data_IF_184154362112
#
_entry.id   IF_184154362112
#
_cell.length_a   1.000
_cell.length_b   1.000
_cell.length_c   1.000
_cell.angle_alpha   90.00
_cell.angle_beta   90.00
_cell.angle_gamma   90.00
#
_symmetry.space_group_name_H-M   'P 1'
#
loop_
_entity.id
_entity.type
_entity.pdbx_description
1 polymer ?
#
# COMPACT_ATOMS: atom_id res chain seq x y z
N UNK A 1 8.33 -11.37 18.07
CA UNK A 1 6.88 -10.36 17.31
C UNK A 1 6.16 -10.30 18.37
N UNK A 2 5.46 -9.09 18.65
CA UNK A 2 4.32 -8.59 19.57
C UNK A 2 2.90 -9.05 18.43
N UNK A 3 1.72 -9.36 19.10
CA UNK A 3 0.38 -9.11 18.02
C UNK A 3 0.13 -7.68 17.78
N UNK A 4 -0.31 -7.16 16.95
CA UNK A 4 -0.57 -6.14 16.55
C UNK A 4 -1.79 -6.01 16.63
N UNK A 5 -2.42 -5.23 17.50
CA UNK A 5 -3.76 -4.79 17.55
C UNK A 5 -4.44 -3.16 16.76
N UNK A 6 -5.51 -3.29 16.05
CA UNK A 6 -5.58 -1.95 15.75
C UNK A 6 -7.56 -2.05 16.29
N UNK A 7 -7.65 -1.00 17.10
CA UNK A 7 -9.24 -1.52 17.64
C UNK A 7 -9.36 -2.86 18.66
N UNK A 8 -9.99 -3.62 18.34
CA UNK A 8 -10.91 -4.92 18.13
C UNK A 8 -9.80 -5.94 17.61
N UNK A 9 -9.62 -5.49 16.24
CA UNK A 9 -8.83 -6.30 15.75
C UNK A 9 -7.53 -6.70 16.09
N UNK A 10 -7.51 -7.94 16.13
CA UNK A 10 -5.43 -8.70 16.72
C UNK A 10 -4.90 -10.08 15.46
N UNK A 11 -3.90 -8.98 14.66
CA UNK A 11 -3.61 -9.89 13.93
C UNK A 11 -1.98 -10.35 14.58
N UNK A 12 -1.99 -12.00 14.29
CA UNK A 12 -0.92 -12.79 15.53
C UNK A 12 0.47 -12.25 14.48
N UNK A 13 0.62 -11.99 13.79
CA UNK A 13 2.06 -11.07 13.10
C UNK A 13 2.18 -10.30 12.93
N UNK A 14 2.89 -8.81 13.18
CA UNK A 14 2.60 -8.10 13.17
C UNK A 14 2.98 -6.93 11.87
N UNK A 15 2.58 -7.87 10.37
CA UNK A 15 3.06 -7.70 9.20
C UNK A 15 1.83 -7.46 8.07
N UNK A 16 1.62 -6.53 7.30
CA UNK A 16 1.15 -6.03 6.60
C UNK A 16 0.98 -6.10 5.36
N UNK A 17 0.61 -6.94 4.39
CA UNK A 17 0.93 -6.78 2.84
C UNK A 17 0.21 -5.24 2.87
N UNK A 18 0.83 -4.20 1.71
CA UNK A 18 0.24 -3.08 1.69
C UNK A 18 -0.22 -3.51 0.31
N UNK A 19 -1.38 -2.52 -0.03
CA UNK A 19 -2.35 -2.78 -1.15
C UNK A 19 -1.46 -2.20 -2.72
N UNK A 20 -1.47 -2.94 -3.42
CA UNK A 20 -0.83 -2.43 -4.77
C UNK A 20 -1.31 -2.95 -5.52
N UNK A 21 -2.08 -1.65 -6.30
CA UNK A 21 -2.58 -1.66 -7.67
C UNK A 21 -1.48 -1.92 -9.14
N UNK A 22 -2.43 -1.84 -9.99
CA UNK A 22 -3.89 -2.20 -11.00
C UNK A 22 -3.39 -4.04 -10.77
N UNK A 23 -4.48 -4.71 -10.06
CA UNK A 23 -4.27 -6.27 -10.02
C UNK A 23 -3.33 -7.09 -9.16
N UNK A 24 -2.43 -6.62 -8.42
CA UNK A 24 -1.05 -7.05 -7.93
C UNK A 24 -1.57 -7.52 -6.61
N UNK A 25 -2.58 -7.21 -5.64
CA UNK A 25 -3.26 -7.44 -4.71
C UNK A 25 -4.79 -7.34 -4.77
N UNK A 26 -4.73 -8.59 -5.29
CA UNK A 26 -6.37 -9.06 -5.07
C UNK A 26 -6.80 -9.92 -3.74
N UNK A 27 -8.05 -11.18 -3.66
CA UNK A 27 -8.46 -11.84 -2.96
C UNK A 27 -6.95 -13.19 -3.03
N UNK A 28 -6.54 -13.41 -4.55
CA UNK A 28 -5.02 -14.76 -3.50
C UNK A 28 -4.59 -14.38 -3.00
N UNK A 29 -3.54 -12.93 -2.85
CA UNK A 29 -3.11 -12.59 -2.15
C UNK A 29 -3.07 -12.17 -0.66
N UNK A 30 -4.31 -11.42 -0.64
CA UNK A 30 -5.28 -11.08 0.52
C UNK A 30 -5.20 -12.09 1.44
N UNK A 31 -6.08 -12.97 1.02
CA UNK A 31 -6.23 -13.89 1.57
C UNK A 31 -5.25 -15.28 2.33
N UNK A 32 -4.06 -15.06 1.42
CA UNK A 32 -2.84 -16.03 1.12
C UNK A 32 -2.21 -15.48 2.79
N UNK A 33 -1.99 -13.71 2.75
CA UNK A 33 -1.09 -13.31 4.26
C UNK A 33 -2.19 -13.25 5.63
N UNK A 34 -3.24 -13.17 5.37
CA UNK A 34 -4.82 -13.34 6.06
C UNK A 34 -4.32 -14.89 6.55
N UNK A 35 -4.61 -15.68 6.48
CA UNK A 35 -4.14 -17.04 6.71
C UNK A 35 -3.07 -17.44 7.28
N UNK A 36 -1.97 -17.14 6.97
CA UNK A 36 -0.67 -16.81 7.64
C UNK A 36 -0.49 -15.97 9.13
N UNK A 37 -1.86 -15.19 9.49
CA UNK A 37 -1.72 -14.44 10.44
C UNK A 37 -1.53 -12.62 10.26
N UNK A 38 -1.01 -12.48 9.15
CA UNK A 38 -0.71 -11.20 9.24
C UNK A 38 -1.91 -10.38 8.26
N UNK A 39 -2.04 -9.03 7.81
CA UNK A 39 -3.24 -8.60 7.29
C UNK A 39 -2.95 -8.64 5.71
N UNK A 40 -3.60 -9.27 5.32
CA UNK A 40 -3.85 -9.22 3.57
C UNK A 40 -4.77 -7.88 3.26
N UNK A 41 -4.30 -7.14 2.07
CA UNK A 41 -4.61 -5.93 1.97
C UNK A 41 -5.08 -5.92 0.26
N UNK A 42 -6.07 -5.86 -0.49
CA UNK A 42 -7.04 -5.59 -1.32
C UNK A 42 -6.77 -3.98 -2.12
N UNK A 43 -6.27 -4.41 -3.35
CA UNK A 43 -6.33 -2.66 -3.81
C UNK A 43 -7.36 -2.39 -4.51
N UNK A 44 -8.01 -1.43 -4.27
CA UNK A 44 -9.18 -0.92 -5.00
C UNK A 44 -9.02 0.13 -6.55
N UNK A 45 -7.39 0.23 -6.57
CA UNK A 45 -7.05 0.91 -7.76
C UNK A 45 -7.43 0.51 -8.87
N UNK A 46 -8.15 0.89 -10.23
CA UNK A 46 -7.96 -0.22 -11.13
C UNK A 46 -9.08 -1.13 -11.54
N UNK A 47 -9.58 -1.53 -10.44
CA UNK A 47 -10.84 -2.11 -10.72
C UNK A 47 -12.14 -2.06 -11.74
N UNK A 48 -11.86 -1.24 -12.02
CA UNK A 48 -12.81 -0.98 -13.14
C UNK A 48 -12.77 -1.07 -14.96
N UNK A 49 -10.89 -1.28 -14.85
CA UNK A 49 -10.47 -2.06 -15.88
C UNK A 49 -10.50 -3.09 -15.97
N UNK A 50 -10.38 -4.06 -14.88
CA UNK A 50 -9.65 -5.23 -14.71
C UNK A 50 -11.24 -6.07 -15.04
N UNK A 51 -12.49 -5.52 -13.92
CA UNK A 51 -14.10 -6.22 -14.46
C UNK A 51 -14.69 -5.37 -15.07
N UNK A 52 -14.24 -4.97 -16.50
CA UNK A 52 -14.93 -4.18 -17.45
C UNK A 52 -16.36 -5.04 -18.01
N UNK A 53 -16.17 -5.98 -17.77
CA UNK A 53 -17.13 -7.25 -18.41
C UNK A 53 -18.15 -7.29 -17.33
N UNK A 54 -18.52 -6.68 -15.94
CA UNK A 54 -19.41 -6.64 -14.92
C UNK A 54 -20.27 -5.27 -15.67
N UNK A 55 -19.84 -4.69 -16.39
CA UNK A 55 -19.97 -3.12 -16.49
C UNK A 55 -19.41 -2.37 -17.52
N UNK A 56 -20.55 -1.44 -18.89
CA UNK A 56 -19.60 -0.84 -19.23
C UNK A 56 -19.33 0.50 -18.87
N UNK A 57 -19.52 0.99 -17.50
CA UNK A 57 -19.19 2.35 -16.84
C UNK A 57 -18.23 1.54 -15.63
N UNK A 58 -17.17 2.94 -16.10
CA UNK A 58 -15.94 2.11 -15.39
C UNK A 58 -15.96 2.55 -13.51
N UNK A 59 -16.33 3.04 -13.16
CA UNK A 59 -17.09 2.94 -11.69
C UNK A 59 -17.83 2.32 -11.24
N UNK A 60 -19.05 1.63 -11.82
CA UNK A 60 -19.67 0.80 -11.48
C UNK A 60 -19.22 -0.92 -11.75
N UNK A 61 -18.52 -0.86 -12.67
CA UNK A 61 -17.20 -2.66 -12.69
C UNK A 61 -16.22 -2.42 -11.85
N UNK A 62 -15.55 -1.10 -11.40
CA UNK A 62 -14.79 -1.43 -10.03
C UNK A 62 -15.59 -1.31 -8.82
N UNK A 63 -16.60 -0.97 -8.64
CA UNK A 63 -17.36 -0.96 -7.13
C UNK A 63 -18.19 -2.79 -7.19
N UNK A 64 -18.46 -2.98 -8.34
CA UNK A 64 -19.02 -4.62 -8.08
C UNK A 64 -17.73 -5.69 -8.15
N UNK A 65 -16.89 -5.33 -8.78
CA UNK A 65 -15.49 -6.42 -9.14
C UNK A 65 -14.85 -5.86 -7.23
N UNK A 66 -14.75 -4.76 -6.84
CA UNK A 66 -14.07 -4.44 -5.42
C UNK A 66 -15.05 -5.42 -4.77
N UNK A 67 -16.17 -5.61 -4.51
CA UNK A 67 -17.20 -6.70 -3.89
C UNK A 67 -17.03 -8.13 -3.93
N UNK A 68 -16.78 -8.47 -5.03
CA UNK A 68 -16.60 -9.55 -5.71
C UNK A 68 -15.09 -10.12 -5.01
N UNK A 69 -14.09 -9.38 -4.99
CA UNK A 69 -13.08 -9.50 -4.34
C UNK A 69 -12.92 -9.60 -2.94
N UNK A 70 -13.37 -8.87 -2.23
CA UNK A 70 -13.77 -8.76 -0.89
C UNK A 70 -14.38 -10.41 -0.49
N UNK A 71 -15.49 -10.35 -1.08
CA UNK A 71 -16.25 -11.69 -0.81
C UNK A 71 -15.59 -13.07 -0.99
N UNK A 72 -14.64 -13.23 -2.44
CA UNK A 72 -13.63 -14.09 -2.56
C UNK A 72 -12.36 -14.50 -1.67
N UNK A 73 -12.25 -13.19 -0.49
CA UNK A 73 -11.53 -13.01 0.16
C UNK A 73 -11.49 -13.65 1.57
N UNK A 74 -12.90 -13.49 1.73
CA UNK A 74 -13.61 -14.15 2.98
C UNK A 74 -14.09 -15.35 2.61
N UNK A 75 -14.16 -15.81 1.83
CA UNK A 75 -14.33 -17.49 1.20
C UNK A 75 -13.49 -18.38 1.42
N UNK A 76 -11.66 -17.78 1.34
CA UNK A 76 -10.62 -18.35 1.31
C UNK A 76 -10.04 -18.05 2.49
N UNK A 77 -10.06 -17.02 3.56
CA UNK A 77 -9.86 -16.77 4.64
C UNK A 77 -10.27 -16.27 5.99
N UNK A 78 -10.13 -16.71 6.90
CA UNK A 78 -10.76 -16.27 8.19
C UNK A 78 -9.73 -14.97 8.83
N UNK A 79 -8.72 -14.80 8.44
CA UNK A 79 -8.15 -13.66 8.67
C UNK A 79 -8.49 -12.26 8.69
N UNK A 80 -8.32 -10.95 8.82
CA UNK A 80 -8.07 -9.94 8.78
C UNK A 80 -7.97 -9.03 7.33
N UNK A 81 -8.72 -8.82 6.75
CA UNK A 81 -8.55 -8.69 5.23
C UNK A 81 -8.81 -6.53 5.18
N UNK A 82 -7.90 -6.35 4.33
CA UNK A 82 -8.09 -4.77 4.54
C UNK A 82 -8.56 -4.67 3.12
N UNK A 83 -8.73 -3.43 2.85
CA UNK A 83 -8.92 -2.73 1.38
C UNK A 83 -8.13 -1.31 1.31
N UNK A 84 -7.41 -0.79 0.02
CA UNK A 84 -6.55 0.22 0.09
C UNK A 84 -7.07 0.95 -0.86
N UNK A 85 -7.81 2.10 -0.29
CA UNK A 85 -7.95 3.21 -1.68
C UNK A 85 -7.96 4.60 -1.37
N UNK A 86 -7.14 4.50 -2.79
CA UNK A 86 -6.38 5.83 -2.69
C UNK A 86 -7.16 7.07 -3.02
N UNK A 87 -7.06 8.12 -2.23
CA UNK A 87 -8.01 9.81 -1.95
C UNK A 87 -8.08 10.40 -3.14
N UNK A 88 -6.93 10.03 -4.01
CA UNK A 88 -6.75 10.86 -5.33
C UNK A 88 -7.91 9.79 -6.77
N UNK A 89 -8.96 8.54 -5.89
CA UNK A 89 -8.94 8.35 -7.19
C UNK A 89 -10.48 9.07 -7.40
N UNK A 90 -10.95 8.93 -8.77
CA UNK A 90 -12.82 10.05 -9.12
C UNK A 90 -13.64 8.89 -7.89
N UNK A 91 -13.56 7.55 -8.00
CA UNK A 91 -14.65 6.64 -7.40
C UNK A 91 -14.59 6.53 -6.40
N UNK A 92 -13.55 7.41 -5.13
CA UNK A 92 -13.10 6.97 -4.08
C UNK A 92 -14.43 6.91 -2.78
N UNK A 93 -15.33 8.16 -3.04
CA UNK A 93 -16.32 7.47 -2.06
C UNK A 93 -17.20 6.27 -2.46
N UNK A 94 -17.49 5.83 -3.68
CA UNK A 94 -17.92 4.68 -3.78
C UNK A 94 -17.14 3.89 -3.65
N UNK A 95 -16.18 3.53 -3.68
CA UNK A 95 -15.27 2.33 -2.66
C UNK A 95 -15.21 2.65 -1.67
N UNK A 96 -15.24 3.62 -0.91
CA UNK A 96 -15.18 3.51 0.33
C UNK A 96 -16.53 3.12 0.93
N UNK A 97 -17.77 3.58 0.70
CA UNK A 97 -19.03 2.96 0.60
C UNK A 97 -19.25 1.64 0.58
N UNK A 98 -18.76 0.65 -0.86
CA UNK A 98 -18.65 -0.57 -1.13
C UNK A 98 -17.63 -1.47 -0.25
N UNK A 99 -16.66 -0.72 0.35
CA UNK A 99 -15.79 -1.73 1.50
C UNK A 99 -16.82 -1.52 2.56
N UNK A 100 -17.17 -1.38 3.12
CA UNK A 100 -17.97 -0.60 4.31
C UNK A 100 -19.31 -1.61 4.11
N UNK A 101 -20.03 -1.40 3.45
CA UNK A 101 -20.86 -2.31 2.61
C UNK A 101 -21.23 -4.36 2.95
N UNK A 102 -19.68 -4.37 2.65
CA UNK A 102 -19.35 -5.95 2.70
C UNK A 102 -18.60 -6.16 3.82
N UNK A 103 -18.16 -5.38 4.61
CA UNK A 103 -17.63 -5.11 6.07
C UNK A 103 -16.60 -5.34 5.94
N UNK A 104 -15.62 -4.78 5.28
CA UNK A 104 -13.68 -5.08 5.42
C UNK A 104 -13.36 -5.21 6.55
N UNK A 105 -12.71 -5.28 7.24
CA UNK A 105 -12.05 -5.18 8.54
C UNK A 105 -11.58 -3.71 8.49
N UNK A 106 -10.77 -3.59 7.89
CA UNK A 106 -9.70 -2.27 7.62
C UNK A 106 -10.02 -1.49 6.27
N UNK A 107 -10.26 -0.16 5.99
CA UNK A 107 -9.70 0.58 5.04
C UNK A 107 -8.22 1.35 5.54
N UNK A 108 -7.40 0.91 4.42
CA UNK A 108 -6.04 2.07 4.44
C UNK A 108 -6.50 3.00 3.57
N UNK A 109 -6.01 4.28 3.37
CA UNK A 109 -6.46 5.57 2.75
C UNK A 109 -5.29 6.29 2.51
N UNK A 110 -4.95 6.57 1.83
CA UNK A 110 -3.41 7.56 1.53
C UNK A 110 -3.62 8.36 -0.34
N UNK A 111 -1.85 8.37 -0.80
CA UNK A 111 -2.06 9.22 -2.02
C UNK A 111 -3.17 10.36 -1.97
N UNK A 112 -2.86 11.04 -0.58
CA UNK A 112 -3.56 12.58 0.11
C UNK A 112 -4.47 12.06 1.06
N UNK A 113 -4.53 13.18 1.50
CA UNK A 113 -5.25 12.94 3.17
C UNK A 113 -6.49 12.81 3.13
N UNK A 114 -7.01 11.98 3.70
CA UNK A 114 -8.55 11.12 3.92
C UNK A 114 -9.13 12.19 4.59
N UNK A 115 -9.31 12.86 4.60
CA UNK A 115 -9.83 14.16 6.06
C UNK A 115 -11.00 13.84 6.30
N UNK A 116 -12.13 13.20 5.11
CA UNK A 116 -13.77 13.20 5.28
C UNK A 116 -13.60 11.76 5.47
N UNK A 117 -13.09 10.56 5.78
CA UNK A 117 -13.33 9.38 5.38
C UNK A 117 -14.30 8.52 6.73
N UNK A 118 -13.95 9.16 7.73
CA UNK A 118 -15.01 8.89 8.53
C UNK A 118 -16.46 8.85 8.43
N UNK A 119 -16.69 10.11 7.88
CA UNK A 119 -18.15 10.52 7.35
C UNK A 119 -19.15 9.62 6.59
N UNK A 120 -18.38 8.58 6.11
CA UNK A 120 -18.75 7.48 5.38
C UNK A 120 -18.84 5.67 6.39
N UNK A 121 -18.58 6.03 7.94
CA UNK A 121 -18.88 4.97 8.78
C UNK A 121 -20.43 5.31 9.18
N UNK A 122 -21.43 4.10 9.17
CA UNK A 122 -22.50 4.20 9.97
C UNK A 122 -21.94 3.85 11.28
N UNK A 123 -23.33 4.30 12.45
CA UNK A 123 -23.44 3.49 14.21
C UNK A 123 -22.79 2.10 14.05
N UNK A 124 -23.23 1.48 13.06
CA UNK A 124 -23.05 0.03 13.05
C UNK A 124 -21.60 -0.63 12.76
N UNK A 125 -20.79 0.11 11.77
CA UNK A 125 -19.72 -0.26 11.38
C UNK A 125 -18.78 -0.93 12.05
N UNK A 126 -18.30 -1.76 11.38
CA UNK A 126 -17.18 -2.27 12.13
C UNK A 126 -15.99 -2.52 11.32
N UNK A 127 -15.68 -1.73 10.27
CA UNK A 127 -14.39 -1.53 9.80
C UNK A 127 -13.50 -0.24 9.86
N UNK A 128 -12.41 -0.53 10.56
CA UNK A 128 -11.63 0.39 11.05
C UNK A 128 -10.90 1.20 9.74
N UNK A 129 -10.44 2.82 10.16
CA UNK A 129 -9.86 3.48 9.08
C UNK A 129 -8.72 3.79 10.08
N UNK A 130 -7.64 3.55 8.77
CA UNK A 130 -6.33 4.01 8.67
C UNK A 130 -5.63 4.30 7.91
N UNK A 131 -5.37 5.66 8.60
CA UNK A 131 -4.76 7.15 7.04
C UNK A 131 -3.05 6.19 7.06
N UNK A 132 -3.00 6.41 5.66
CA UNK A 132 -1.15 6.97 4.87
C UNK A 132 -0.75 8.15 5.35
N UNK A 133 0.19 8.09 5.67
CA UNK A 133 0.89 9.15 5.77
C UNK A 133 2.78 9.29 5.43
N UNK A 134 2.80 10.42 5.30
CA UNK A 134 4.43 10.26 5.00
C UNK A 134 5.11 11.90 6.05
N UNK A 135 4.52 12.29 6.96
CA UNK A 135 4.73 12.93 8.48
C UNK A 135 3.88 13.69 9.61
N UNK A 136 4.49 13.80 10.69
CA UNK A 136 4.36 13.61 12.04
C UNK A 136 3.11 14.80 11.77
N UNK A 137 3.12 15.81 10.67
CA UNK A 137 2.07 17.07 10.64
C UNK A 137 0.92 16.68 10.07
N UNK A 138 1.15 16.01 8.79
CA UNK A 138 0.18 14.74 7.90
C UNK A 138 -1.13 14.12 9.04
N UNK A 139 -0.40 13.54 10.26
CA UNK A 139 -1.49 12.82 10.92
C UNK A 139 -1.55 14.07 12.13
N UNK A 140 -1.63 15.12 12.38
CA UNK A 140 -1.68 16.10 13.52
C UNK A 140 -2.86 16.13 12.83
N UNK A 141 -2.96 16.89 11.50
CA UNK A 141 -4.23 17.39 10.90
C UNK A 141 -4.99 16.09 10.25
N UNK A 142 -4.95 15.38 10.46
CA UNK A 142 -5.88 14.25 10.24
C UNK A 142 -6.66 13.94 11.73
N UNK A 143 -6.11 13.60 12.53
CA UNK A 143 -6.39 13.58 14.25
C UNK A 143 -7.62 14.97 14.09
N UNK A 144 -6.73 15.75 14.34
CA UNK A 144 -7.60 17.01 14.79
C UNK A 144 -8.63 17.25 13.69
N UNK A 145 -8.81 17.04 12.34
CA UNK A 145 -9.83 17.25 11.46
C UNK A 145 -11.10 16.16 11.73
N UNK A 146 -10.42 14.54 12.35
CA UNK A 146 -11.26 13.60 12.23
C UNK A 146 -12.13 13.96 13.81
N UNK A 147 -11.18 14.03 14.54
CA UNK A 147 -11.82 14.19 15.64
C UNK A 147 -12.95 15.33 15.80
N UNK A 148 -12.76 16.68 15.45
CA UNK A 148 -13.83 17.73 15.58
C UNK A 148 -14.66 17.32 14.88
N UNK A 149 -14.75 16.81 13.70
CA UNK A 149 -15.66 17.24 12.93
C UNK A 149 -16.77 15.50 12.84
N UNK A 150 -15.82 15.03 13.36
CA UNK A 150 -16.69 13.10 13.46
C UNK A 150 -16.70 12.31 14.93
N UNK A 151 -16.03 13.25 15.99
CA UNK A 151 -15.92 12.40 16.93
C UNK A 151 -15.24 11.07 16.87
N UNK A 152 -14.06 10.94 15.84
CA UNK A 152 -13.28 9.92 15.45
C UNK A 152 -11.68 10.37 15.46
N UNK A 153 -10.99 9.60 15.92
CA UNK A 153 -9.33 9.28 15.80
C UNK A 153 -9.17 7.79 14.85
N UNK A 154 -8.11 7.72 14.17
CA UNK A 154 -7.53 6.81 13.46
C UNK A 154 -7.27 5.52 14.28
N UNK A 155 -7.67 4.21 13.77
CA UNK A 155 -7.26 2.97 14.74
C UNK A 155 -6.26 2.46 14.48
N UNK A 156 -5.07 2.66 13.38
CA UNK A 156 -4.04 3.09 13.49
C UNK A 156 -3.53 4.23 12.29
N UNK A 157 -2.51 4.38 12.26
CA UNK A 157 -1.34 4.86 10.83
C UNK A 157 -0.16 4.36 10.68
N UNK A 158 -0.38 4.39 8.95
CA UNK A 158 0.85 3.66 8.30
C UNK A 158 2.17 5.24 7.98
N UNK A 159 2.93 5.12 8.55
CA UNK A 159 4.12 6.41 8.07
C UNK A 159 4.56 5.31 7.10
N UNK A 160 4.73 5.68 5.80
CA UNK A 160 5.17 5.85 4.12
C UNK A 160 6.46 6.32 4.57
N UNK A 161 7.27 6.19 4.12
CA UNK A 161 8.83 6.64 4.03
C UNK A 161 9.00 6.70 2.42
N UNK A 162 10.15 7.40 1.97
CA UNK A 162 10.96 7.50 0.66
C UNK A 162 11.30 6.75 0.05
N UNK A 163 11.53 5.40 0.21
CA UNK A 163 12.01 4.13 -0.04
C UNK A 163 10.70 3.45 -0.79
N UNK A 164 9.72 3.65 -0.31
CA UNK A 164 8.11 3.21 -0.88
C UNK A 164 8.77 3.01 -2.25
N UNK A 165 7.54 1.92 -2.88
CA UNK A 165 7.31 1.52 -4.42
C UNK A 165 6.04 2.58 -4.51
N UNK A 166 5.76 2.64 -5.55
CA UNK A 166 4.34 3.53 -6.18
C UNK A 166 4.56 4.58 -6.14
N UNK A 167 3.71 5.62 -5.85
CA UNK A 167 3.64 6.90 -5.75
C UNK A 167 4.14 7.42 -4.30
N UNK A 168 5.14 8.66 -4.16
CA UNK A 168 5.14 8.90 -2.93
C UNK A 168 5.34 10.12 -2.02
N UNK A 169 4.71 10.12 -1.36
CA UNK A 169 4.20 11.60 -0.58
C UNK A 169 5.60 12.36 -0.16
N UNK A 170 6.37 12.85 -1.12
CA UNK A 170 7.55 13.13 -1.01
C UNK A 170 7.88 14.19 -2.10
N UNK A 171 8.83 15.11 -2.03
CA UNK A 171 9.37 15.98 -3.48
C UNK A 171 10.61 15.08 -3.65
N UNK A 172 10.57 15.26 -5.11
CA UNK A 172 12.15 14.53 -5.35
C UNK A 172 13.30 15.16 -4.62
N UNK A 173 13.30 15.96 -4.29
CA UNK A 173 14.37 16.43 -3.45
C UNK A 173 14.77 16.40 -2.05
N UNK A 174 13.79 15.42 -1.72
CA UNK A 174 13.11 14.84 -0.24
C UNK A 174 13.60 13.36 -0.42
N UNK A 175 13.30 12.74 -1.32
CA UNK A 175 14.00 11.00 -1.57
C UNK A 175 15.03 10.77 -0.98
N UNK A 176 16.40 11.71 -1.14
CA UNK A 176 17.63 11.10 -1.04
C UNK A 176 18.33 12.02 0.50
N UNK A 177 17.30 13.03 0.83
CA UNK A 177 17.64 13.68 1.91
C UNK A 177 17.61 12.37 3.57
N UNK A 178 18.19 12.03 3.59
CA UNK A 178 18.38 11.88 5.61
C UNK A 178 17.41 12.43 6.29
N UNK A 179 17.18 13.72 6.54
CA UNK A 179 16.21 14.27 7.31
C UNK A 179 14.83 13.53 6.89
N UNK A 180 14.28 12.93 5.71
CA UNK A 180 13.20 12.38 5.64
C UNK A 180 13.24 10.67 5.39
N UNK A 181 14.12 9.92 5.68
CA UNK A 181 13.62 8.81 6.17
C UNK A 181 13.40 8.08 7.24
N UNK A 182 12.97 7.05 6.75
CA UNK A 182 11.49 6.15 7.77
C UNK A 182 12.25 6.50 9.20
N UNK A 183 13.64 6.18 9.67
CA UNK A 183 14.42 6.14 10.35
C UNK A 183 14.46 7.57 11.34
N UNK A 184 14.13 8.60 10.83
CA UNK A 184 13.93 10.03 11.29
C UNK A 184 12.60 10.59 11.37
N UNK A 185 11.94 10.31 10.76
CA UNK A 185 10.65 10.62 11.17
C UNK A 185 9.75 9.86 11.64
N UNK A 186 9.80 8.21 11.96
CA UNK A 186 9.22 7.39 12.88
C UNK A 186 9.32 7.53 14.11
N UNK A 187 10.19 8.38 14.75
CA UNK A 187 9.85 8.66 16.20
C UNK A 187 8.99 10.28 16.76
N UNK A 188 9.14 10.90 15.60
CA UNK A 188 8.29 11.95 15.40
C UNK A 188 7.16 11.90 15.13
N UNK A 189 6.22 10.51 14.12
CA UNK A 189 5.00 10.46 14.36
C UNK A 189 4.85 9.59 15.41
N UNK A 190 5.53 8.64 15.96
CA UNK A 190 5.23 8.05 17.44
C UNK A 190 4.84 9.02 18.51
N UNK A 191 5.74 9.78 18.68
CA UNK A 191 5.62 11.29 19.58
C UNK A 191 4.13 11.54 19.46
N UNK A 192 4.20 12.24 18.01
CA UNK A 192 2.57 13.00 17.23
C UNK A 192 1.60 12.32 18.18
N UNK A 193 1.25 10.81 17.72
CA UNK A 193 0.72 10.44 18.05
C UNK A 193 0.48 9.93 19.41
N UNK A 194 1.06 9.80 20.14
CA UNK A 194 1.15 9.40 22.12
C UNK A 194 0.15 10.89 22.57
N UNK A 195 0.09 12.13 21.84
CA UNK A 195 -0.28 13.13 22.80
C UNK A 195 -1.66 12.70 22.09
N UNK A 196 -2.29 12.83 20.79
CA UNK A 196 -3.49 11.76 21.09
C UNK A 196 -4.25 10.89 21.69
N UNK A 197 -3.55 9.75 21.72
CA UNK A 197 -3.34 8.80 22.46
C UNK A 197 -3.48 9.20 24.18
N UNK A 198 -2.97 9.64 24.77
CA UNK A 198 -2.93 10.45 26.00
C UNK A 198 -4.14 11.34 26.20
N UNK A 199 -4.15 12.13 25.36
CA UNK A 199 -5.44 13.47 24.81
C UNK A 199 -6.46 12.47 25.82
N UNK A 200 -6.97 11.57 24.45
CA UNK A 200 -8.46 11.01 23.97
C UNK A 200 -8.45 9.42 24.43
N UNK A 201 -7.47 8.79 25.34
CA UNK A 201 -7.45 7.38 26.60
C UNK A 201 -7.47 6.48 24.88
N UNK A 202 -6.92 6.56 23.52
CA UNK A 202 -7.43 5.98 22.73
C UNK A 202 -5.89 5.45 21.88
N UNK A 203 -5.63 4.02 21.72
CA UNK A 203 -4.63 3.44 21.07
C UNK A 203 -4.49 3.79 20.08
N UNK A 204 -3.47 4.58 19.46
CA UNK A 204 -3.42 3.92 17.69
C UNK A 204 -1.86 3.87 17.82
N UNK A 205 -2.03 2.50 16.72
CA UNK A 205 -0.42 2.05 16.90
C UNK A 205 -0.03 2.61 15.47
N UNK A 206 1.03 2.90 15.53
CA UNK A 206 2.08 3.31 14.32
C UNK A 206 2.49 2.29 13.44
N UNK A 207 2.34 1.87 12.39
CA UNK A 207 2.61 1.11 11.75
C UNK A 207 4.02 1.75 10.23
N UNK A 208 5.16 1.52 10.21
CA UNK A 208 6.11 1.35 9.27
C UNK A 208 6.03 1.09 7.98
N UNK A 209 6.53 1.66 7.15
CA UNK A 209 6.06 1.55 5.67
C UNK A 209 7.50 1.79 5.02
N UNK A 210 7.86 1.20 3.91
CA UNK A 210 9.22 1.78 2.80
C UNK A 210 10.34 1.86 2.98
N UNK A 211 11.09 0.92 2.13
CA UNK A 211 12.62 0.39 2.60
C UNK A 211 12.42 -0.62 3.12
N UNK A 212 11.67 -1.64 3.91
CA UNK A 212 11.78 -2.29 4.63
C UNK A 212 11.75 -3.85 3.71
N UNK A 213 12.68 -4.61 3.81
CA UNK A 213 13.03 -5.68 3.03
C UNK A 213 13.37 -7.15 3.74
N UNK A 214 13.81 -6.94 4.84
CA UNK A 214 14.40 -8.23 5.62
C UNK A 214 13.74 -7.90 7.43
N UNK A 215 13.35 -9.27 8.26
CA UNK A 215 13.39 -9.64 9.48
C UNK A 215 14.31 -8.19 10.48
N UNK A 216 15.30 -8.04 9.96
CA UNK A 216 16.71 -7.28 10.85
C UNK A 216 15.21 -5.86 10.25
N UNK A 217 15.28 -5.10 9.12
CA UNK A 217 14.78 -3.79 8.93
C UNK A 217 13.66 -3.95 10.09
N UNK A 218 12.88 -5.02 10.17
CA UNK A 218 11.34 -4.81 10.66
C UNK A 218 11.93 -4.74 12.65
N UNK A 219 12.87 -5.22 12.58
CA UNK A 219 13.48 -5.24 14.30
C UNK A 219 14.02 -3.71 14.45
N UNK A 220 14.67 -3.52 13.84
CA UNK A 220 14.99 -2.12 13.46
C UNK A 220 13.90 -0.86 13.63
N UNK A 221 12.88 -1.01 12.77
CA UNK A 221 11.80 -0.16 12.91
C UNK A 221 10.83 -0.15 14.10
N UNK A 222 10.65 -1.18 14.64
CA UNK A 222 9.83 -1.91 15.76
C UNK A 222 10.90 -1.06 17.22
N UNK A 223 12.08 -1.51 17.28
CA UNK A 223 12.85 -0.35 18.08
C UNK A 223 12.76 0.95 18.28
N UNK A 224 12.10 1.66 16.91
CA UNK A 224 12.12 2.86 17.29
C UNK A 224 10.65 3.31 17.42
N UNK A 225 9.57 2.04 18.05
CA UNK A 225 8.67 2.50 18.20
C UNK A 225 7.25 2.22 17.33
N UNK A 226 7.46 1.15 16.43
CA UNK A 226 6.30 0.93 15.18
C UNK A 226 5.76 0.10 16.42
N UNK A 227 4.65 -0.50 15.78
CA UNK A 227 4.03 -1.22 16.11
C UNK A 227 3.48 -2.82 15.15
N UNK A 228 3.87 -2.64 14.34
CA UNK A 228 3.98 -3.41 13.14
C UNK A 228 4.40 -2.77 11.74
N UNK A 229 4.86 -3.37 10.82
CA UNK A 229 5.19 -2.67 9.20
C UNK A 229 4.14 -2.99 8.08
N UNK A 230 3.56 -2.29 6.92
CA UNK A 230 3.83 -2.59 5.91
C UNK A 230 4.67 -2.90 4.83
N UNK A 231 4.68 -4.14 4.06
CA UNK A 231 5.48 -4.51 3.01
C UNK A 231 4.11 -4.52 1.40
N UNK A 232 5.07 -4.02 0.66
CA UNK A 232 4.78 -4.57 -0.35
C UNK A 232 5.65 -5.24 -1.68
N UNK A 233 6.88 -5.02 -1.96
CA UNK A 233 7.55 -5.67 -2.62
C UNK A 233 8.02 -6.89 -1.90
N UNK A 234 8.33 -7.55 -1.08
CA UNK A 234 8.42 -8.68 -0.40
C UNK A 234 7.02 -9.60 -0.83
N UNK A 235 5.89 -9.57 -1.31
CA UNK A 235 4.79 -10.06 -1.54
C UNK A 235 4.82 -10.14 -3.18
N UNK A 236 4.71 -9.03 -3.43
CA UNK A 236 4.72 -9.16 -5.23
C UNK A 236 5.67 -10.48 -5.68
N UNK A 237 6.36 -10.83 -5.10
CA UNK A 237 7.59 -12.22 -5.81
C UNK A 237 6.72 -13.38 -5.00
N UNK A 238 5.39 -13.43 -4.73
CA UNK A 238 4.85 -14.67 -4.16
C UNK A 238 3.92 -15.31 -5.10
N UNK A 239 3.91 -16.48 -5.35
CA UNK A 239 3.12 -17.69 -5.66
C UNK A 239 1.90 -17.06 -5.99
N UNK A 240 1.28 -16.80 -4.46
CA UNK A 240 -0.66 -16.36 -4.90
C UNK A 240 -0.47 -14.82 -4.55
N UNK A 241 0.62 -13.79 -5.16
CA UNK A 241 0.37 -12.72 -5.86
C UNK A 241 -0.34 -12.32 -7.67
N UNK A 242 -1.81 -12.01 -7.39
CA UNK A 242 -2.74 -11.90 -8.31
C UNK A 242 -2.10 -11.18 -9.55
N UNK A 243 -0.79 -10.95 -9.66
CA UNK A 243 -0.31 -10.56 -11.11
C UNK A 243 0.11 -11.76 -12.15
N UNK A 244 0.37 -11.66 -12.96
CA UNK A 244 1.22 -12.46 -14.41
C UNK A 244 2.37 -12.79 -13.49
N UNK A 245 3.05 -14.39 -14.02
CA UNK A 245 4.62 -14.47 -13.55
C UNK A 245 5.42 -14.06 -14.13
N UNK A 246 5.49 -13.38 -15.46
CA UNK A 246 6.11 -11.94 -16.44
C UNK A 246 6.28 -10.92 -15.16
N UNK A 247 4.97 -10.27 -14.80
CA UNK A 247 5.32 -9.32 -13.56
C UNK A 247 5.80 -9.80 -12.59
N UNK A 248 6.10 -11.15 -11.56
CA UNK A 248 6.88 -11.25 -10.98
C UNK A 248 8.37 -11.69 -10.98
N UNK A 249 8.01 -12.07 -12.30
CA UNK A 249 9.43 -11.91 -13.14
C UNK A 249 10.36 -10.65 -13.24
N UNK A 250 9.70 -10.17 -13.46
CA UNK A 250 10.33 -8.40 -13.67
C UNK A 250 10.91 -7.77 -12.56
N UNK A 251 10.53 -8.53 -11.29
CA UNK A 251 11.24 -7.81 -10.02
C UNK A 251 12.95 -8.83 -9.77
N UNK A 252 12.44 -10.53 -9.85
CA UNK A 252 12.95 -10.89 -9.89
C UNK A 252 14.81 -11.02 -11.13
N UNK A 253 14.38 -10.12 -12.11
CA UNK A 253 15.44 -9.65 -13.12
C UNK A 253 15.96 -8.14 -12.48
N UNK A 254 15.40 -7.62 -11.75
CA UNK A 254 15.96 -6.13 -11.89
C UNK A 254 17.04 -6.08 -10.46
N UNK A 255 17.81 -5.10 -11.79
CA UNK A 255 19.39 -4.61 -10.77
C UNK A 255 19.10 -3.43 -9.89
N UNK A 256 19.61 -3.10 -9.25
CA UNK A 256 19.75 -1.78 -8.57
C UNK A 256 19.74 -1.04 -9.15
N UNK A 257 20.68 -0.84 -10.03
CA UNK A 257 20.27 0.63 -11.34
C UNK A 257 19.18 0.19 -12.06
N UNK A 258 18.23 -0.61 -12.19
CA UNK A 258 16.75 -0.50 -12.93
C UNK A 258 16.06 0.56 -11.94
N UNK A 259 16.13 0.72 -10.75
CA UNK A 259 15.06 1.24 -9.69
C UNK A 259 15.60 2.51 -9.92
N UNK A 260 14.44 3.38 -10.74
CA UNK A 260 14.13 4.56 -10.92
C UNK A 260 13.41 5.40 -10.54
N UNK A 261 13.31 6.88 -9.98
CA UNK A 261 12.25 8.03 -9.92
C UNK A 261 11.39 8.48 -11.46
N UNK A 262 10.20 8.17 -11.16
CA UNK A 262 9.81 8.87 -12.66
C UNK A 262 8.61 9.87 -12.43
N UNK A 263 8.18 10.75 -13.20
CA UNK A 263 7.18 11.34 -13.40
C UNK A 263 5.80 10.66 -13.04
N UNK A 264 4.76 10.67 -12.36
CA UNK A 264 4.03 10.10 -12.63
C UNK A 264 2.81 10.80 -13.36
N UNK A 265 1.70 10.30 -13.98
CA UNK A 265 0.26 11.12 -14.66
C UNK A 265 -0.10 12.00 -13.52
N UNK A 266 -0.53 11.00 -12.08
CA UNK A 266 -1.16 11.61 -10.63
C UNK A 266 0.00 13.18 -10.06
N UNK A 267 0.64 13.24 -10.63
CA UNK A 267 1.37 14.77 -9.88
C UNK A 267 2.29 14.19 -8.98
N UNK A 268 2.57 12.92 -8.31
CA UNK A 268 3.49 12.71 -7.75
C UNK A 268 4.80 12.07 -8.28
N UNK A 269 5.92 12.25 -7.92
CA UNK A 269 7.29 11.23 -8.48
C UNK A 269 6.53 9.82 -7.52
N UNK A 270 7.05 9.02 -8.74
CA UNK A 270 6.91 7.36 -8.45
C UNK A 270 8.54 6.57 -8.30
N UNK A 271 8.39 5.56 -7.40
CA UNK A 271 9.19 4.66 -7.77
C UNK A 271 8.98 3.63 -9.03
N UNK A 272 10.05 3.02 -9.55
CA UNK A 272 9.47 1.69 -10.72
C UNK A 272 10.57 1.41 -11.10
N UNK A 273 10.52 0.02 -11.43
CA UNK A 273 11.65 -0.60 -12.03
C UNK A 273 11.56 -0.62 -13.98
N UNK A 274 12.43 0.10 -14.75
CA UNK A 274 13.06 0.62 -15.60
C UNK A 274 12.34 -0.24 -16.47
N UNK A 275 11.59 0.61 -17.77
CA UNK A 275 11.20 -0.34 -18.81
C UNK A 275 11.54 0.16 -20.23
N UNK A 276 11.17 -0.27 -21.10
CA UNK A 276 11.50 0.15 -22.35
C UNK A 276 10.32 0.84 -22.67
N UNK A 277 8.90 0.73 -22.28
CA UNK A 277 7.61 1.86 -22.20
C UNK A 277 8.02 3.01 -21.35
N UNK A 278 9.17 3.30 -20.63
CA UNK A 278 9.37 4.33 -19.34
C UNK A 278 10.38 5.19 -20.17
N UNK A 279 11.34 4.42 -21.37
CA UNK A 279 11.77 5.08 -22.09
C UNK A 279 10.96 5.76 -23.23
N UNK A 280 10.64 5.26 -23.89
CA UNK A 280 9.04 5.64 -24.58
C UNK A 280 8.36 6.82 -24.50
N UNK A 281 8.30 6.90 -22.93
CA UNK A 281 7.40 8.07 -22.17
C UNK A 281 8.07 9.10 -22.49
N UNK A 282 9.66 8.92 -21.78
CA UNK A 282 10.87 10.01 -21.65
C UNK A 282 10.72 10.30 -22.99
N UNK A 283 10.61 9.96 -24.45
CA UNK A 283 10.79 10.39 -25.84
C UNK A 283 9.29 11.23 -25.78
N UNK A 284 8.09 10.76 -25.53
CA UNK A 284 7.32 11.67 -25.43
C UNK A 284 6.00 10.73 -26.47
N UNK A 285 6.76 9.61 -26.75
CA UNK A 285 5.26 8.65 -27.90
C UNK A 285 4.93 7.45 -26.94
N UNK A 286 4.17 8.20 -25.70
CA UNK A 286 3.24 7.47 -25.14
C UNK A 286 2.06 7.94 -24.96
N UNK A 287 1.81 9.57 -24.87
CA UNK A 287 0.69 10.67 -24.95
C UNK A 287 -0.48 10.24 -25.16
N UNK A 288 -1.54 10.02 -24.11
CA UNK A 288 -2.86 9.44 -24.70
C UNK A 288 -3.89 10.37 -25.80
N UNK A 289 -4.51 10.04 -26.58
CA UNK A 289 -5.12 11.39 -26.73
C UNK A 289 -6.60 10.72 -26.28
N UNK A 290 -7.10 9.89 -25.55
CA UNK A 290 -8.46 10.12 -25.28
C UNK A 290 -8.78 9.20 -23.82
N UNK A 291 -9.45 9.88 -22.74
CA UNK A 291 -9.30 9.09 -21.78
C UNK A 291 -10.70 8.43 -21.13
N UNK A 292 -11.40 7.25 -21.60
CA UNK A 292 -12.55 6.54 -20.79
C UNK A 292 -13.02 5.94 -19.54
N UNK A 293 -11.84 6.46 -18.77
CA UNK A 293 -11.76 6.13 -17.32
C UNK A 293 -11.92 7.20 -16.71
N UNK A 294 -11.70 8.18 -16.35
CA UNK A 294 -11.82 9.05 -15.64
C UNK A 294 -11.88 8.91 -14.32
N UNK A 295 -10.45 8.04 -14.13
CA UNK A 295 -10.09 7.40 -12.67
C UNK A 295 -9.12 8.31 -11.44
N UNK A 296 -8.63 9.44 -11.95
CA UNK A 296 -7.94 9.81 -10.71
C UNK A 296 -8.57 11.73 -10.92
N UNK A 297 -8.93 12.46 -10.09
CA UNK A 297 -9.51 13.51 -9.83
C UNK A 297 -8.87 14.41 -10.84
N UNK A 298 -7.27 14.43 -10.77
CA UNK A 298 -6.81 15.62 -11.18
C UNK A 298 -6.33 15.09 -12.18
N UNK A 299 -6.29 14.06 -13.24
CA UNK A 299 -6.01 13.89 -14.16
C UNK A 299 -6.57 14.80 -15.37
N UNK A 300 -5.34 15.47 -15.66
CA UNK A 300 -5.84 16.36 -17.50
C UNK A 300 -5.29 15.12 -18.30
N UNK A 301 -5.86 14.48 -19.53
CA UNK A 301 -5.20 13.75 -20.08
C UNK A 301 -4.11 14.77 -21.76
N UNK A 302 -4.75 15.87 -21.56
CA UNK A 302 -3.60 16.69 -22.74
C UNK A 302 -2.16 16.91 -21.95
N UNK A 303 -2.64 16.66 -20.96
CA UNK A 303 -0.98 17.14 -20.35
C UNK A 303 -0.03 16.05 -20.20
N UNK A 304 -0.87 14.50 -19.65
CA UNK A 304 0.01 13.64 -19.03
C UNK A 304 0.70 13.07 -20.29
N UNK A 305 1.56 12.54 -19.68
CA UNK A 305 2.70 11.56 -20.69
C UNK A 305 1.92 10.30 -21.27
N UNK A 306 1.45 9.28 -20.10
CA UNK A 306 0.58 8.31 -20.38
C UNK A 306 -0.28 7.80 -19.82
N UNK A 307 -1.06 6.81 -19.98
CA UNK A 307 -2.25 6.67 -19.40
C UNK A 307 -1.93 5.90 -18.37
N UNK A 308 -2.43 6.01 -17.08
CA UNK A 308 -1.55 5.35 -15.46
C UNK A 308 -2.50 4.16 -15.44
N UNK A 309 -3.69 3.88 -15.38
CA UNK A 309 -4.03 3.02 -15.46
C UNK A 309 -3.96 2.01 -16.42
N UNK A 310 -4.31 2.16 -17.35
CA UNK A 310 -3.64 1.27 -18.93
C UNK A 310 -2.27 0.88 -18.62
N UNK A 311 -1.22 1.74 -18.74
CA UNK A 311 0.03 1.04 -18.26
C UNK A 311 0.20 0.17 -17.09
N UNK A 312 -0.51 0.36 -15.89
CA UNK A 312 -0.39 -0.17 -15.06
C UNK A 312 -0.51 -1.78 -15.11
N UNK A 313 -2.14 -2.24 -15.53
CA UNK A 313 -2.77 -2.64 -15.97
C UNK A 313 -2.13 -4.00 -17.63
N UNK A 314 -1.63 -3.06 -18.55
CA UNK A 314 -0.62 -3.71 -18.68
C UNK A 314 0.58 -4.80 -18.47
N UNK A 315 1.12 -4.11 -17.80
CA UNK A 315 1.89 -4.65 -16.72
C UNK A 315 1.49 -5.88 -15.86
N UNK A 316 0.93 -5.63 -15.15
CA UNK A 316 -0.27 -6.42 -14.82
C UNK A 316 -0.58 -7.98 -15.59
N UNK A 317 -0.49 -7.61 -16.72
CA UNK A 317 -0.65 -9.14 -17.52
C UNK A 317 0.67 -9.42 -18.14
N UNK A 318 1.79 -8.95 -17.69
CA UNK A 318 2.97 -9.26 -18.16
C UNK A 318 3.30 -8.01 -19.90
N UNK A 319 2.41 -7.27 -20.39
CA UNK A 319 3.06 -6.82 -21.16
C UNK A 319 3.66 -5.33 -20.84
N UNK A 320 5.14 -5.10 -20.61
CA UNK A 320 5.93 -4.35 -20.53
C UNK A 320 6.37 -3.40 -21.50
N UNK A 321 6.22 -3.67 -22.83
CA UNK A 321 6.06 -3.07 -24.08
C UNK A 321 5.20 -1.90 -23.69
N UNK A 322 3.77 -2.15 -23.52
CA UNK A 322 2.70 -0.85 -22.81
C UNK A 322 2.35 -1.05 -21.41
N UNK A 323 3.39 -1.02 -20.99
CA UNK A 323 3.24 -1.16 -19.08
C UNK A 323 4.60 -0.95 -18.51
N UNK A 324 4.65 -0.86 -17.48
CA UNK A 324 5.62 -0.88 -16.16
C UNK A 324 5.24 -1.52 -15.01
N UNK A 325 6.43 -1.54 -13.93
CA UNK A 325 6.16 -1.82 -12.62
C UNK A 325 6.37 -1.00 -11.48
N UNK A 326 5.72 -0.47 -10.64
CA UNK A 326 6.22 0.41 -9.22
C UNK A 326 7.05 -0.73 -8.22
N UNK A 327 7.81 -0.75 -7.71
CA UNK A 327 8.65 -1.06 -7.33
C UNK A 327 9.62 0.03 -5.83
N UNK A 328 9.60 -0.84 -4.97
CA UNK A 328 10.51 -0.11 -3.91
C UNK A 328 11.48 -0.05 -3.66
N UNK A 329 12.50 0.51 -3.04
CA UNK A 329 14.18 0.32 -3.58
C UNK A 329 14.74 -0.78 -3.66
N UNK A 330 14.56 -1.48 -2.55
CA UNK A 330 14.80 -2.88 -2.31
C UNK A 330 14.31 -4.06 -3.09
N UNK A 331 13.78 -3.66 -4.49
CA UNK A 331 12.98 -4.30 -4.93
C UNK A 331 14.07 -5.84 -5.90
N UNK A 332 15.39 -4.57 -6.51
CA UNK A 332 16.54 -5.71 -7.09
C UNK A 332 16.93 -6.79 -6.13
N UNK A 333 17.15 -6.56 -4.80
CA UNK A 333 17.30 -7.65 -3.95
C UNK A 333 16.53 -9.19 -3.84
N UNK A 334 15.19 -9.12 -4.90
CA UNK A 334 14.54 -10.20 -4.81
C UNK A 334 15.16 -11.34 -5.92
N UNK A 335 15.59 -12.24 -5.40
CA UNK A 335 16.30 -13.07 -6.27
C UNK A 335 14.89 -14.47 -6.59
N UNK A 336 13.94 -14.72 -5.96
CA UNK A 336 13.07 -16.18 -6.46
C UNK A 336 12.04 -15.65 -6.06
N UNK A 337 10.96 -16.55 -6.53
CA UNK A 337 9.55 -16.40 -6.71
C UNK A 337 9.10 -17.55 -5.23
N UNK A 338 8.56 -16.96 -4.02
CA UNK A 338 8.42 -17.75 -3.29
C UNK A 338 6.96 -17.60 -2.64
N UNK A 339 6.20 -18.73 -1.79
CA UNK A 339 4.86 -18.88 -1.52
C UNK A 339 5.00 -17.53 -0.45
N UNK A 340 3.92 -16.78 -0.05
CA UNK A 340 3.52 -16.24 0.97
C UNK A 340 4.09 -16.69 2.43
N UNK A 341 3.32 -18.21 2.81
CA UNK A 341 4.18 -18.77 3.67
C UNK A 341 5.63 -18.72 4.14
N UNK A 342 6.14 -19.02 3.33
CA UNK A 342 7.95 -19.21 3.29
C UNK A 342 8.78 -17.61 3.32
N UNK A 343 8.07 -16.82 2.24
CA UNK A 343 8.06 -15.68 2.70
C UNK A 343 8.07 -14.50 4.49
N UNK A 344 6.85 -14.81 5.38
CA UNK A 344 7.07 -14.46 6.60
C UNK A 344 7.73 -15.40 6.98
N UNK A 345 7.61 -16.81 7.24
CA UNK A 345 8.49 -17.75 7.81
C UNK A 345 10.38 -17.03 7.85
N UNK A 346 10.55 -16.75 6.54
CA UNK A 346 11.92 -15.99 6.28
C UNK A 346 12.23 -14.52 7.26
N UNK A 347 11.08 -13.55 7.11
CA UNK A 347 10.89 -12.30 7.65
C UNK A 347 11.01 -12.71 9.61
N UNK A 348 10.23 -13.62 9.81
CA UNK A 348 10.36 -14.32 11.23
C UNK A 348 11.33 -14.60 11.98
N UNK A 349 11.94 -15.48 10.86
CA UNK A 349 13.49 -16.07 11.31
C UNK A 349 14.92 -15.29 11.27
N UNK A 350 14.34 -14.21 10.30
CA UNK A 350 15.04 -12.62 10.24
C UNK A 350 15.84 -12.48 11.36
N UNK A 351 14.11 -11.84 11.90
CA UNK A 351 13.86 -10.78 13.16
C UNK A 351 14.32 -11.68 14.24
N UNK A 352 14.15 -13.01 14.49
CA UNK A 352 14.38 -13.73 15.29
C UNK A 352 16.01 -13.77 15.74
N UNK A 353 16.82 -14.29 14.64
CA UNK A 353 18.28 -13.92 14.64
C UNK A 353 18.28 -12.41 15.09
N UNK A 354 18.12 -11.58 14.48
CA UNK A 354 18.78 -10.06 15.00
C UNK A 354 18.34 -9.74 16.20
N UNK A 355 17.01 -10.38 17.20
CA UNK A 355 16.45 -10.13 18.57
C UNK A 355 17.64 -11.24 19.76
N UNK A 356 18.15 -12.09 18.93
CA UNK A 356 19.47 -12.43 20.10
C UNK A 356 20.74 -11.34 20.35
N UNK A 357 20.73 -11.61 21.44
CA UNK A 357 22.00 -10.40 22.14
C UNK A 357 23.42 -11.24 20.95
N UNK A 358 23.73 -10.56 20.38
CA UNK A 358 25.38 -10.93 20.06
C UNK A 358 26.23 -11.77 21.28
N UNK A 359 26.74 -12.90 21.32
CA UNK A 359 27.47 -13.36 22.03
C UNK A 359 29.12 -13.05 21.89
N UNK A 360 29.04 -11.60 22.26
CA UNK A 360 30.18 -11.22 21.89
C UNK A 360 31.52 -12.54 22.56
N UNK A 361 32.18 -12.96 21.42
CA UNK A 361 33.20 -13.92 21.30
C UNK A 361 34.49 -12.84 22.64
N UNK A 362 34.21 -13.66 23.96
CA UNK A 362 35.28 -13.60 24.52
C UNK A 362 36.61 -14.35 24.23
#
# INVERSE_FOLDING_TARGET
>A
MKTLTIGDLKARIPIIQGGMGVGISLSGLASAVANEGGIGVISAAGLGLLYKKLSPNYTEAGNLGLAAEIRKAREKAKGIIGVNVMVALSDFAELVKTSIAEKVDIIFSGAGLPLDLPSFLKKDSVTKLVPIVSSARAIRIICEKWKNNYDYLPDAVVLEGPKAGGHLGYKENQLEDEHFSLEELLPQVVEEVSHFEEKYNKRIPVIAAGGIYTGEDIKRVMDLGASGVQLGTRFVTTTECDASDAFKESYVKAQEKDIEIIKSPVGMPGRAIHSHFLEKVKAGMKQPKVCPFNCIKTCDISRRPYCIVTALYNAFKGNFENGYAFAGSNAWRTTRIMSVKETISELINEWKRSDQPTLSSR
#
